data_IF_275236392983
#
_entry.id   IF_275236392983
#
_cell.length_a   1.000
_cell.length_b   1.000
_cell.length_c   1.000
_cell.angle_alpha   90.00
_cell.angle_beta   90.00
_cell.angle_gamma   90.00
#
_symmetry.space_group_name_H-M   'P 1'
#
loop_
_entity.id
_entity.type
_entity.pdbx_description
1 polymer ?
#
# COMPACT_ATOMS: atom_id res chain seq x y z
N UNK A 1 -16.76 -33.60 2.18
CA UNK A 1 -17.33 -33.79 0.31
C UNK A 1 -16.18 -33.65 -0.61
N UNK A 2 -14.88 -32.80 0.13
CA UNK A 2 -13.90 -32.12 -0.79
C UNK A 2 -12.84 -33.59 -1.23
N UNK A 3 -12.41 -34.37 -0.11
CA UNK A 3 -11.37 -35.62 0.17
C UNK A 3 -11.96 -36.32 -1.86
N UNK A 4 -13.19 -37.24 -1.50
CA UNK A 4 -14.05 -37.70 -2.54
C UNK A 4 -13.75 -37.02 -3.98
N UNK A 5 -14.10 -35.96 -3.94
CA UNK A 5 -13.79 -35.08 -5.31
C UNK A 5 -12.28 -34.98 -5.77
N UNK A 6 -11.92 -34.90 -4.83
CA UNK A 6 -9.92 -35.04 -5.59
C UNK A 6 -9.83 -36.12 -6.13
N UNK A 7 -10.36 -37.19 -5.35
CA UNK A 7 -9.96 -38.74 -5.64
C UNK A 7 -10.95 -39.26 -7.10
N UNK A 8 -11.77 -38.26 -7.05
CA UNK A 8 -12.24 -38.94 -8.40
C UNK A 8 -11.94 -38.13 -9.46
N UNK A 9 -10.98 -37.37 -9.63
CA UNK A 9 -10.72 -36.97 -10.67
C UNK A 9 -9.20 -37.36 -10.72
N UNK A 10 -8.49 -37.56 -9.87
CA UNK A 10 -7.34 -38.46 -9.86
C UNK A 10 -7.34 -39.86 -10.46
N UNK A 11 -8.48 -40.24 -10.62
CA UNK A 11 -8.77 -41.99 -10.92
C UNK A 11 -9.30 -41.84 -12.75
N UNK A 12 -9.96 -40.53 -13.21
CA UNK A 12 -10.56 -40.03 -14.55
C UNK A 12 -9.17 -39.38 -15.01
N UNK A 13 -8.48 -39.16 -14.53
CA UNK A 13 -7.21 -38.04 -15.52
C UNK A 13 -5.95 -39.49 -15.58
N UNK A 14 -6.20 -40.78 -15.23
CA UNK A 14 -4.76 -41.45 -14.84
C UNK A 14 -3.99 -40.84 -14.71
N UNK A 15 -4.03 -40.07 -13.01
CA UNK A 15 -3.08 -40.11 -11.93
C UNK A 15 -2.06 -40.98 -11.21
N UNK A 16 -1.21 -41.21 -11.68
CA UNK A 16 -0.55 -42.72 -10.68
C UNK A 16 -0.07 -42.16 -9.36
N UNK A 17 -0.10 -42.85 -8.21
CA UNK A 17 0.80 -42.71 -6.73
C UNK A 17 2.18 -43.34 -7.04
N UNK A 18 2.31 -43.87 -8.55
CA UNK A 18 4.12 -44.54 -8.35
C UNK A 18 4.77 -43.31 -8.93
N UNK A 19 5.60 -42.91 -8.44
CA UNK A 19 7.04 -41.60 -8.69
C UNK A 19 7.58 -42.42 -9.92
N UNK A 20 6.87 -41.63 -11.32
CA UNK A 20 8.04 -41.95 -12.10
C UNK A 20 8.85 -40.65 -12.33
N UNK A 21 10.04 -41.25 -13.04
CA UNK A 21 11.53 -40.27 -12.88
C UNK A 21 10.73 -38.94 -12.81
N UNK A 22 10.28 -37.70 -12.41
CA UNK A 22 10.38 -36.37 -13.31
C UNK A 22 11.05 -36.46 -14.16
N UNK A 23 10.91 -35.15 -14.80
CA UNK A 23 11.90 -35.23 -16.81
C UNK A 23 12.82 -34.18 -15.99
N UNK A 24 13.90 -33.88 -16.61
CA UNK A 24 14.81 -33.57 -16.14
C UNK A 24 14.63 -31.94 -15.74
N UNK A 25 14.96 -31.52 -14.70
CA UNK A 25 15.15 -29.86 -14.28
C UNK A 25 15.42 -29.28 -14.99
N UNK A 26 14.71 -28.32 -15.28
CA UNK A 26 14.74 -26.72 -16.03
C UNK A 26 16.16 -26.35 -15.30
N UNK A 27 17.30 -26.57 -15.74
CA UNK A 27 18.36 -26.47 -15.19
C UNK A 27 18.31 -24.75 -15.03
N UNK A 28 18.85 -24.29 -13.98
CA UNK A 28 19.16 -23.24 -13.41
C UNK A 28 21.01 -23.11 -13.64
N UNK A 29 21.20 -22.79 -14.15
CA UNK A 29 22.62 -22.33 -14.90
C UNK A 29 22.81 -22.57 -16.63
N UNK A 30 23.36 -21.51 -17.05
CA UNK A 30 23.16 -20.52 -18.41
C UNK A 30 22.47 -21.42 -19.48
N UNK A 31 21.07 -21.08 -19.42
CA UNK A 31 20.46 -21.61 -20.60
C UNK A 31 20.83 -20.84 -21.67
N UNK A 32 21.54 -21.13 -22.87
CA UNK A 32 21.67 -20.64 -24.58
C UNK A 32 21.14 -20.01 -25.10
N UNK A 33 19.33 -20.32 -24.77
CA UNK A 33 18.70 -19.32 -25.41
C UNK A 33 18.56 -17.93 -24.72
N UNK A 34 19.51 -17.35 -23.42
CA UNK A 34 19.01 -15.90 -22.95
C UNK A 34 20.08 -15.39 -23.16
N UNK A 35 21.41 -15.79 -24.26
CA UNK A 35 22.45 -14.67 -24.40
C UNK A 35 22.36 -14.91 -25.76
N UNK A 36 22.81 -14.16 -26.55
CA UNK A 36 23.00 -14.17 -28.30
C UNK A 36 24.48 -14.72 -28.17
N UNK A 37 24.69 -14.83 -29.62
CA UNK A 37 25.95 -15.17 -30.16
C UNK A 37 27.29 -15.40 -29.95
N UNK A 38 26.93 -13.55 -29.39
CA UNK A 38 28.70 -12.48 -29.04
C UNK A 38 28.46 -13.33 -27.20
N UNK A 39 27.72 -14.10 -26.68
CA UNK A 39 27.30 -14.28 -25.62
C UNK A 39 26.56 -13.04 -24.36
N UNK A 40 26.41 -12.02 -25.34
CA UNK A 40 25.54 -10.96 -24.33
C UNK A 40 24.09 -10.99 -24.36
N UNK A 41 23.51 -10.71 -23.13
CA UNK A 41 22.26 -10.54 -22.47
C UNK A 41 20.96 -10.64 -23.55
N UNK A 42 19.73 -11.45 -24.13
CA UNK A 42 18.95 -11.54 -24.56
C UNK A 42 17.97 -10.63 -23.54
N UNK A 43 18.40 -10.73 -22.80
CA UNK A 43 17.33 -10.06 -21.96
C UNK A 43 15.99 -8.84 -22.05
N UNK A 44 16.40 -7.98 -23.03
CA UNK A 44 15.71 -7.02 -23.59
C UNK A 44 15.04 -7.81 -24.71
N UNK A 45 14.58 -9.05 -25.43
CA UNK A 45 13.97 -9.27 -25.98
C UNK A 45 12.93 -10.50 -25.52
N UNK A 46 13.46 -11.29 -24.71
CA UNK A 46 13.46 -12.35 -24.08
C UNK A 46 11.81 -11.79 -22.83
N UNK A 47 12.48 -10.58 -21.90
CA UNK A 47 11.60 -9.71 -20.94
C UNK A 47 9.96 -9.90 -20.95
N UNK A 48 8.91 -10.33 -20.44
CA UNK A 48 8.03 -9.74 -20.83
C UNK A 48 7.42 -8.61 -20.24
N UNK A 49 6.82 -7.43 -21.27
CA UNK A 49 6.26 -5.91 -20.66
C UNK A 49 6.01 -5.53 -20.01
N UNK A 50 5.76 -6.12 -18.02
CA UNK A 50 5.80 -5.95 -17.09
C UNK A 50 7.04 -6.14 -16.19
N UNK A 51 7.77 -7.10 -16.94
CA UNK A 51 9.39 -6.75 -16.66
C UNK A 51 10.40 -5.62 -16.74
N UNK A 52 9.86 -4.94 -17.72
CA UNK A 52 10.31 -4.25 -18.19
C UNK A 52 10.38 -2.55 -17.36
N UNK A 53 11.08 -2.04 -17.68
CA UNK A 53 11.62 -0.59 -17.10
C UNK A 53 10.28 0.55 -17.64
N UNK A 54 9.46 0.70 -16.99
CA UNK A 54 8.17 1.94 -17.53
C UNK A 54 8.92 3.06 -18.47
N UNK A 55 8.08 3.71 -19.78
CA UNK A 55 8.64 4.81 -20.09
C UNK A 55 8.18 6.13 -19.33
N UNK A 56 8.70 7.19 -19.56
CA UNK A 56 8.28 8.15 -18.71
C UNK A 56 8.96 9.09 -17.88
N UNK A 57 8.15 9.78 -17.40
CA UNK A 57 8.94 10.02 -15.56
C UNK A 57 8.32 9.33 -14.45
N UNK A 58 9.27 9.22 -13.59
CA UNK A 58 8.93 8.81 -12.18
C UNK A 58 9.87 8.28 -11.45
N UNK A 59 9.98 8.13 -10.03
CA UNK A 59 10.92 7.70 -9.04
C UNK A 59 10.64 7.00 -8.59
N UNK A 60 9.55 5.89 -8.03
CA UNK A 60 9.61 5.04 -7.96
C UNK A 60 8.85 3.91 -9.30
N UNK A 61 9.23 2.58 -9.47
CA UNK A 61 8.25 1.61 -9.70
C UNK A 61 8.38 0.39 -9.23
N UNK A 62 6.94 0.02 -9.73
CA UNK A 62 6.60 -1.15 -8.56
C UNK A 62 5.93 -2.04 -9.41
N UNK A 63 7.18 -3.04 -9.62
CA UNK A 63 6.29 -4.14 -9.89
C UNK A 63 5.77 -5.47 -9.37
N UNK A 64 4.12 -5.56 -9.48
CA UNK A 64 3.58 -6.10 -8.52
C UNK A 64 3.23 -7.68 -9.48
N UNK A 65 3.33 -8.37 -8.83
CA UNK A 65 3.00 -9.98 -9.51
C UNK A 65 2.97 -11.73 -8.65
N UNK A 66 2.72 -12.14 -9.19
CA UNK A 66 2.29 -13.48 -8.49
C UNK A 66 3.69 -14.46 -8.28
N UNK A 67 3.74 -15.63 -7.96
CA UNK A 67 5.22 -16.01 -7.47
C UNK A 67 5.19 -16.72 -8.71
N UNK A 68 6.68 -16.93 -9.34
CA UNK A 68 7.19 -17.40 -10.49
C UNK A 68 6.82 -16.13 -11.75
N UNK A 69 6.66 -15.23 -11.33
CA UNK A 69 6.55 -14.39 -12.33
C UNK A 69 7.64 -13.59 -13.09
N UNK A 70 9.22 -13.60 -12.21
CA UNK A 70 10.20 -13.16 -12.25
C UNK A 70 10.46 -11.68 -12.18
N UNK A 71 10.12 -11.62 -10.86
CA UNK A 71 10.17 -10.09 -10.48
C UNK A 71 11.54 -10.02 -9.63
N UNK A 72 12.36 -10.91 -9.20
CA UNK A 72 13.48 -10.77 -8.79
C UNK A 72 14.37 -10.57 -9.87
N UNK A 73 14.47 -11.46 -11.24
CA UNK A 73 15.05 -11.62 -11.77
C UNK A 73 14.94 -10.03 -13.04
N UNK A 74 13.69 -9.41 -13.33
CA UNK A 74 13.80 -8.03 -13.31
C UNK A 74 14.61 -7.19 -12.65
N UNK A 75 14.15 -7.15 -11.22
CA UNK A 75 15.01 -6.43 -10.92
C UNK A 75 16.70 -6.55 -10.15
N UNK A 76 16.66 -7.70 -10.40
CA UNK A 76 18.55 -7.97 -10.70
C UNK A 76 18.91 -7.59 -12.52
N UNK A 77 18.73 -7.32 -13.19
CA UNK A 77 18.73 -7.22 -14.55
C UNK A 77 18.72 -5.57 -14.90
N UNK A 78 17.45 -5.12 -14.02
CA UNK A 78 17.37 -3.14 -13.93
C UNK A 78 18.09 -2.78 -13.12
N UNK A 79 18.86 -3.51 -12.02
CA UNK A 79 19.91 -2.78 -11.33
C UNK A 79 21.24 -2.90 -11.82
N UNK A 80 21.44 -4.38 -12.38
CA UNK A 80 22.91 -4.47 -12.94
C UNK A 80 22.75 -3.51 -14.43
N UNK A 81 22.06 -3.72 -15.44
CA UNK A 81 22.34 -2.20 -16.58
C UNK A 81 22.77 -0.95 -15.73
N UNK A 82 21.68 -0.60 -14.90
CA UNK A 82 22.11 0.54 -13.84
C UNK A 82 23.54 0.81 -13.35
N UNK A 83 24.09 -0.03 -12.82
CA UNK A 83 25.51 0.23 -12.63
C UNK A 83 26.45 -0.24 -13.57
N UNK A 84 26.42 -1.00 -14.63
CA UNK A 84 26.97 -1.13 -15.63
C UNK A 84 27.25 0.08 -16.55
N UNK A 85 26.01 0.52 -16.70
CA UNK A 85 25.67 2.14 -17.54
C UNK A 85 26.43 3.39 -16.71
N UNK A 86 27.05 2.69 -15.47
CA UNK A 86 26.96 3.79 -14.63
C UNK A 86 28.45 4.16 -13.87
N UNK A 87 29.62 4.43 -14.63
CA UNK A 87 30.88 4.12 -13.89
C UNK A 87 31.08 4.84 -12.37
N UNK A 88 31.64 4.05 -11.14
CA UNK A 88 31.68 4.50 -10.15
C UNK A 88 30.44 4.68 -9.12
N UNK A 89 29.32 4.18 -9.59
CA UNK A 89 27.97 4.74 -9.64
C UNK A 89 27.38 3.85 -8.17
N UNK A 90 27.00 4.95 -7.62
CA UNK A 90 26.90 3.90 -5.71
C UNK A 90 24.82 3.36 -5.74
N UNK A 91 24.60 2.40 -5.21
CA UNK A 91 23.25 1.74 -5.55
C UNK A 91 23.00 0.65 -4.38
N UNK A 92 21.77 0.87 -4.07
CA UNK A 92 20.91 -0.26 -2.99
C UNK A 92 20.15 -1.20 -3.33
N UNK A 93 20.53 -2.39 -2.48
CA UNK A 93 19.76 -3.79 -2.52
C UNK A 93 19.42 -3.62 -1.31
N UNK A 94 18.07 -3.87 -1.22
CA UNK A 94 17.15 -3.65 0.05
C UNK A 94 16.29 -4.94 -0.21
N UNK A 95 16.24 -6.21 0.67
CA UNK A 95 16.16 -7.37 1.01
C UNK A 95 14.88 -7.78 1.82
N UNK A 96 13.95 -8.79 2.25
CA UNK A 96 13.48 -8.78 3.28
C UNK A 96 13.89 -9.01 4.45
N UNK A 97 14.89 -10.13 4.48
CA UNK A 97 15.87 -9.87 5.10
C UNK A 97 17.37 -10.42 4.95
N UNK A 98 18.80 -10.65 5.81
CA UNK A 98 19.62 -10.77 5.25
C UNK A 98 19.97 -12.30 4.01
N UNK A 99 18.90 -13.15 5.15
CA UNK A 99 19.43 -14.08 4.01
C UNK A 99 18.68 -14.05 2.21
N UNK A 100 17.30 -13.51 2.54
CA UNK A 100 16.58 -13.40 1.29
C UNK A 100 17.81 -12.31 0.58
N UNK A 101 18.87 -11.54 1.21
CA UNK A 101 19.79 -10.54 0.49
C UNK A 101 20.78 -11.51 -0.06
N UNK A 102 21.26 -12.12 0.36
CA UNK A 102 22.40 -13.39 -0.68
C UNK A 102 22.13 -14.52 -1.02
N UNK A 103 20.91 -15.43 -0.57
CA UNK A 103 20.32 -16.53 -1.05
C UNK A 103 19.43 -16.41 -2.34
N UNK A 104 18.86 -15.02 -2.55
CA UNK A 104 17.57 -14.81 -3.97
C UNK A 104 18.63 -13.55 -4.54
N UNK A 105 18.55 -12.71 -4.28
CA UNK A 105 18.79 -11.48 -4.92
C UNK A 105 20.44 -11.27 -5.07
N UNK A 106 21.36 -11.94 -4.40
CA UNK A 106 22.37 -12.35 -4.70
C UNK A 106 23.41 -13.26 -5.48
N UNK A 107 23.03 -14.31 -5.19
CA UNK A 107 23.96 -15.64 -5.45
C UNK A 107 22.44 -16.71 -5.80
N UNK A 108 21.51 -15.99 -5.62
CA UNK A 108 20.33 -16.69 -6.41
C UNK A 108 19.85 -16.76 -7.91
N UNK A 109 19.46 -17.78 -8.23
CA UNK A 109 19.27 -18.24 -9.53
C UNK A 109 19.27 -17.20 -10.98
N UNK A 110 18.26 -16.17 -10.04
CA UNK A 110 17.88 -15.00 -10.76
C UNK A 110 18.70 -13.62 -10.41
N UNK A 111 19.34 -14.11 -9.42
CA UNK A 111 20.38 -12.61 -8.31
C UNK A 111 21.90 -12.14 -9.75
N UNK A 112 21.74 -11.26 -8.72
CA UNK A 112 22.69 -10.56 -9.61
C UNK A 112 24.18 -10.96 -10.17
N UNK A 113 24.80 -12.08 -9.33
CA UNK A 113 26.00 -12.50 -9.45
C UNK A 113 25.93 -13.59 -10.35
N UNK A 114 24.72 -13.80 -11.07
CA UNK A 114 24.59 -14.87 -11.95
C UNK A 114 23.68 -15.24 -13.18
N UNK A 115 23.27 -13.50 -13.71
CA UNK A 115 22.99 -12.77 -14.61
C UNK A 115 23.58 -13.24 -16.45
N UNK A 116 23.25 -14.06 -16.60
CA UNK A 116 23.74 -14.87 -17.88
C UNK A 116 23.62 -13.49 -18.78
N UNK A 117 24.89 -12.90 -20.38
CA UNK A 117 25.52 -12.28 -20.70
C UNK A 117 25.49 -10.95 -20.21
N UNK A 118 25.57 -10.70 -18.99
CA UNK A 118 26.01 -9.69 -18.21
C UNK A 118 27.62 -9.69 -17.53
N UNK A 119 27.84 -8.39 -16.92
CA UNK A 119 29.13 -8.33 -16.14
C UNK A 119 28.82 -9.00 -14.63
N UNK A 120 29.18 -9.96 -14.40
CA UNK A 120 29.38 -10.98 -12.94
C UNK A 120 30.32 -10.08 -11.97
N UNK A 121 29.21 -9.85 -11.15
CA UNK A 121 30.42 -8.11 -9.89
C UNK A 121 30.50 -9.27 -8.86
N UNK A 122 31.71 -8.73 -8.43
CA UNK A 122 31.88 -9.40 -7.01
C UNK A 122 31.41 -9.23 -5.90
N UNK A 123 30.84 -10.14 -5.57
CA UNK A 123 30.71 -10.19 -4.07
C UNK A 123 31.61 -10.05 -2.65
N UNK A 124 31.37 -9.12 -2.14
CA UNK A 124 32.10 -9.25 -0.99
C UNK A 124 31.26 -9.45 0.49
N UNK A 125 31.25 -10.36 0.83
CA UNK A 125 29.88 -10.89 2.20
C UNK A 125 30.07 -9.78 3.21
N UNK A 126 31.53 -9.80 3.55
CA UNK A 126 31.82 -9.36 4.77
C UNK A 126 31.23 -7.66 4.68
N UNK A 127 31.51 -7.05 3.22
CA UNK A 127 30.64 -5.73 3.60
C UNK A 127 29.48 -5.88 3.09
N UNK A 128 28.98 -6.88 2.48
CA UNK A 128 27.40 -6.98 1.77
C UNK A 128 27.59 -5.94 0.43
N UNK A 129 28.46 -5.99 -0.76
CA UNK A 129 28.25 -5.32 -1.32
C UNK A 129 28.75 -6.27 -2.95
N UNK A 130 28.67 -5.43 -3.87
CA UNK A 130 28.46 -6.14 -5.12
C UNK A 130 29.73 -4.94 -5.99
N UNK A 131 30.54 -5.22 -6.49
CA UNK A 131 31.59 -5.01 -6.80
C UNK A 131 31.77 -4.90 -8.70
N UNK A 132 31.34 -3.49 -9.57
CA UNK A 132 31.46 -3.86 -10.83
C UNK A 132 33.25 -3.27 -11.35
N UNK A 133 33.69 -4.31 -12.64
CA UNK A 133 34.86 -3.79 -12.86
C UNK A 133 34.86 -2.23 -13.15
N UNK A 134 33.65 -1.55 -14.06
CA UNK A 134 33.77 -0.06 -13.98
C UNK A 134 33.54 0.68 -12.49
N UNK A 135 34.13 -0.09 -11.70
CA UNK A 135 33.80 0.93 -10.32
C UNK A 135 32.65 1.03 -9.36
N UNK A 136 31.16 0.90 -10.15
CA UNK A 136 29.93 0.83 -9.69
C UNK A 136 29.90 -0.46 -8.48
N UNK A 137 29.38 0.27 -7.52
CA UNK A 137 28.93 -0.30 -6.28
C UNK A 137 26.98 -0.77 -6.01
N UNK A 138 27.46 -1.80 -5.87
CA UNK A 138 25.72 -2.28 -4.75
C UNK A 138 26.19 -2.28 -3.61
N UNK A 139 25.00 -1.58 -2.21
CA UNK A 139 25.08 -1.87 -0.97
C UNK A 139 24.04 -2.65 -0.41
N UNK A 140 24.18 -3.79 -0.33
CA UNK A 140 22.98 -5.07 0.72
C UNK A 140 22.08 -4.82 2.09
N UNK A 141 21.01 -4.37 2.18
CA UNK A 141 20.73 -4.17 3.57
C UNK A 141 19.40 -4.85 3.32
N UNK A 142 19.00 -5.24 4.52
CA UNK A 142 17.72 -5.95 5.03
C UNK A 142 16.67 -5.00 5.80
N UNK A 143 15.65 -5.04 5.48
CA UNK A 143 14.42 -4.28 5.74
C UNK A 143 13.87 -4.72 7.21
N UNK A 144 14.41 -5.55 7.83
CA UNK A 144 14.66 -5.83 9.31
C UNK A 144 15.58 -4.54 10.08
N UNK A 145 16.25 -4.29 9.75
CA UNK A 145 17.49 -3.06 10.13
C UNK A 145 17.28 -1.49 9.41
N UNK A 146 16.11 -0.92 9.65
CA UNK A 146 15.91 0.54 8.80
C UNK A 146 17.17 1.03 8.80
N UNK A 147 17.42 1.74 10.16
CA UNK A 147 18.51 2.26 10.70
C UNK A 147 19.82 2.35 9.78
N UNK A 148 20.19 1.65 9.27
CA UNK A 148 21.10 0.98 8.72
C UNK A 148 21.24 2.19 7.29
N UNK A 149 20.02 1.87 6.67
CA UNK A 149 19.83 3.03 5.22
C UNK A 149 20.09 4.48 5.66
N UNK A 150 20.05 4.86 7.43
CA UNK A 150 20.84 6.20 7.28
C UNK A 150 22.13 6.58 7.13
N UNK A 151 22.06 7.04 6.49
CA UNK A 151 23.80 8.24 6.22
C UNK A 151 23.76 7.42 4.88
N UNK A 152 24.22 6.70 4.44
CA UNK A 152 24.35 6.30 2.98
C UNK A 152 23.42 6.92 2.09
N UNK A 153 23.85 6.61 0.49
CA UNK A 153 23.55 7.70 -0.22
C UNK A 153 23.79 6.70 -1.68
N UNK A 154 22.53 6.96 -2.50
CA UNK A 154 22.32 6.35 -4.00
C UNK A 154 21.66 6.85 -4.84
N UNK A 155 22.54 6.39 -6.07
CA UNK A 155 21.81 6.78 -7.53
C UNK A 155 20.74 6.13 -7.45
N UNK A 156 20.33 4.44 -7.52
CA UNK A 156 19.51 4.04 -7.59
C UNK A 156 19.52 2.51 -6.51
N UNK A 157 17.87 2.16 -6.57
CA UNK A 157 17.76 0.84 -4.98
C UNK A 157 16.90 0.09 -5.76
N UNK A 158 16.98 -1.05 -5.65
CA UNK A 158 16.17 -2.14 -5.81
C UNK A 158 15.59 -2.61 -4.76
N UNK A 159 14.19 -2.40 -4.38
CA UNK A 159 13.79 -2.95 -2.65
C UNK A 159 12.70 -4.36 -3.53
N UNK A 160 13.26 -5.74 -2.84
CA UNK A 160 12.54 -6.69 -3.36
C UNK A 160 11.50 -7.48 -1.98
N UNK A 161 10.53 -7.80 -2.65
CA UNK A 161 9.69 -8.22 -1.19
C UNK A 161 8.87 -7.39 0.00
N UNK A 162 8.78 -6.38 -0.57
CA UNK A 162 8.17 -5.04 0.36
C UNK A 162 7.19 -5.49 1.06
N UNK A 163 6.14 -6.23 0.68
CA UNK A 163 4.43 -6.62 1.22
C UNK A 163 5.49 -7.81 2.63
N UNK A 164 6.23 -8.34 2.56
CA UNK A 164 7.07 -8.93 3.92
C UNK A 164 7.63 -7.91 4.95
N UNK A 165 7.66 -7.17 4.33
CA UNK A 165 8.84 -6.09 5.45
C UNK A 165 7.89 -5.69 6.72
N UNK A 166 8.58 -6.23 8.06
CA UNK A 166 8.10 -5.52 9.15
C UNK A 166 7.61 -4.63 9.46
N UNK A 167 8.51 -2.99 9.21
CA UNK A 167 8.69 -2.16 8.66
C UNK A 167 8.68 -1.45 7.83
N UNK A 168 7.82 -1.13 6.71
CA UNK A 168 7.82 -0.78 5.47
C UNK A 168 7.72 0.42 5.33
N UNK A 169 6.98 1.44 6.18
CA UNK A 169 7.63 2.81 6.19
C UNK A 169 8.50 3.45 6.66
N UNK A 170 9.45 2.87 8.03
CA UNK A 170 10.46 3.28 8.02
C UNK A 170 11.97 3.12 7.06
N UNK A 171 11.63 1.55 6.38
CA UNK A 171 12.48 0.83 5.97
C UNK A 171 12.72 2.11 4.22
N UNK A 172 11.74 2.44 3.72
CA UNK A 172 10.59 3.22 2.43
C UNK A 172 11.06 4.38 2.75
N UNK A 173 11.19 5.40 4.08
CA UNK A 173 11.37 6.46 4.32
C UNK A 173 12.75 6.63 4.65
N UNK A 174 13.80 6.03 4.86
CA UNK A 174 15.29 5.84 5.13
C UNK A 174 16.01 5.89 3.65
N UNK A 175 15.55 4.89 3.03
CA UNK A 175 15.82 4.75 1.59
C UNK A 175 15.46 5.59 0.81
N UNK A 176 14.60 6.42 0.84
CA UNK A 176 14.30 7.65 -0.01
C UNK A 176 15.03 8.63 0.31
N UNK A 177 15.25 8.94 1.64
CA UNK A 177 16.14 10.33 1.63
C UNK A 177 17.63 9.84 1.47
N UNK A 178 17.70 8.09 1.34
CA UNK A 178 19.37 8.32 0.84
C UNK A 178 19.49 8.32 -0.96
N UNK A 179 18.32 8.10 -1.45
CA UNK A 179 18.13 8.32 -3.07
C UNK A 179 18.37 9.73 -3.69
N UNK A 180 19.58 9.83 -3.40
CA UNK A 180 19.83 11.56 -3.58
C UNK A 180 21.13 12.03 -4.43
N UNK A 181 21.86 10.91 -4.97
CA UNK A 181 22.78 11.06 -6.40
C UNK A 181 22.32 11.24 -7.45
N UNK A 182 23.25 12.01 -8.34
CA UNK A 182 23.11 11.94 -10.14
C UNK A 182 22.34 12.88 -10.26
N UNK A 183 21.35 12.67 -11.38
CA UNK A 183 20.12 13.42 -11.96
C UNK A 183 18.95 13.41 -11.94
N UNK A 184 18.69 11.72 -11.77
CA UNK A 184 17.46 11.17 -12.27
C UNK A 184 17.60 9.84 -10.98
N UNK A 185 17.73 9.93 -9.14
CA UNK A 185 17.69 9.14 -8.83
C UNK A 185 15.95 8.14 -9.04
N UNK A 186 16.37 6.69 -9.30
CA UNK A 186 15.15 6.04 -9.18
C UNK A 186 15.55 4.92 -8.33
N UNK A 187 13.80 4.46 -8.32
CA UNK A 187 13.96 3.04 -6.84
C UNK A 187 12.90 2.21 -7.75
N UNK A 188 13.19 0.60 -7.93
CA UNK A 188 12.69 -0.31 -8.00
C UNK A 188 11.76 -1.31 -6.89
N UNK A 189 10.84 -1.06 -6.84
CA UNK A 189 9.96 -2.22 -5.87
C UNK A 189 9.36 -3.64 -6.46
N UNK A 190 9.80 -4.21 -5.96
CA UNK A 190 9.12 -5.58 -6.49
C UNK A 190 8.39 -6.52 -5.22
N UNK A 191 7.33 -6.84 -5.61
CA UNK A 191 6.42 -7.48 -3.95
C UNK A 191 5.35 -8.86 -5.26
N UNK A 192 4.84 -9.44 -4.29
CA UNK A 192 3.81 -10.58 -4.42
C UNK A 192 2.65 -9.03 -3.46
N UNK A 193 1.79 -8.52 -3.96
CA UNK A 193 0.72 -7.99 -3.19
C UNK A 193 0.10 -8.79 -2.23
N UNK A 194 -0.15 -7.50 -1.28
CA UNK A 194 -0.79 -8.17 0.38
C UNK A 194 -1.73 -6.75 0.35
N UNK A 195 -2.98 -7.14 0.95
CA UNK A 195 -3.64 -5.80 1.08
C UNK A 195 -3.60 -5.30 2.67
N UNK A 196 -2.35 -4.51 2.66
CA UNK A 196 -1.76 -3.74 3.34
C UNK A 196 -1.00 -2.27 3.25
N UNK A 197 -1.43 -1.51 4.05
CA UNK A 197 -1.56 0.00 4.18
C UNK A 197 -0.53 0.95 3.07
N UNK A 198 0.37 0.21 3.67
CA UNK A 198 2.17 0.59 2.91
C UNK A 198 1.85 0.68 1.54
N UNK A 199 1.08 -0.56 1.10
CA UNK A 199 1.25 -0.91 -0.58
C UNK A 199 0.29 0.07 -1.13
N UNK A 200 -1.19 -0.37 -0.52
CA UNK A 200 -2.09 1.35 -1.05
C UNK A 200 -1.83 2.30 -1.06
N UNK A 201 -0.67 3.08 -0.35
CA UNK A 201 0.15 4.59 -0.02
C UNK A 201 0.67 4.67 -1.39
N UNK A 202 1.49 3.33 -1.46
CA UNK A 202 2.82 3.57 -2.34
C UNK A 202 1.77 3.66 -3.61
N UNK A 203 0.75 2.80 -3.83
CA UNK A 203 -0.02 2.57 -5.23
C UNK A 203 -0.51 4.14 -5.43
N UNK A 204 -0.52 5.15 -4.49
CA UNK A 204 -1.71 6.23 -4.42
C UNK A 204 -0.45 7.05 -5.51
N UNK A 205 0.50 7.19 -4.86
CA UNK A 205 1.88 8.10 -4.72
C UNK A 205 2.01 8.17 -6.54
N UNK A 206 2.35 9.75 -7.08
CA UNK A 206 1.24 10.23 -8.11
C UNK A 206 2.99 9.87 -8.94
N UNK A 207 4.58 9.73 -8.22
CA UNK A 207 5.68 9.58 -8.93
C UNK A 207 5.88 8.19 -9.06
N UNK A 208 4.87 7.31 -8.23
CA UNK A 208 4.93 5.62 -8.89
C UNK A 208 4.18 5.06 -9.64
N UNK A 209 4.94 4.69 -10.56
CA UNK A 209 4.46 3.59 -11.83
C UNK A 209 4.50 2.10 -11.97
N UNK A 210 3.33 1.46 -11.92
CA UNK A 210 3.14 -0.01 -11.79
C UNK A 210 3.01 -0.47 -12.56
N UNK A 211 3.62 -1.71 -12.80
CA UNK A 211 3.54 -2.97 -13.97
C UNK A 211 2.58 -4.18 -12.65
N UNK A 212 1.98 -4.85 -13.49
CA UNK A 212 1.90 -6.27 -13.25
C UNK A 212 1.64 -7.17 -14.06
N UNK A 213 1.63 -8.41 -13.49
CA UNK A 213 1.82 -9.96 -13.92
C UNK A 213 1.20 -10.71 -12.96
N UNK A 214 0.57 -11.76 -13.91
CA UNK A 214 -0.10 -12.93 -13.30
C UNK A 214 1.16 -14.16 -13.57
N UNK A 215 1.38 -14.94 -12.81
CA UNK A 215 1.86 -16.26 -12.94
C UNK A 215 1.95 -17.01 -14.56
N UNK A 216 0.93 -16.98 -14.90
CA UNK A 216 0.85 -17.28 -16.80
C UNK A 216 1.66 -16.42 -17.30
N UNK A 217 1.68 -15.28 -17.10
CA UNK A 217 2.54 -14.59 -18.38
C UNK A 217 3.94 -14.68 -18.21
N UNK A 218 4.27 -15.87 -17.21
CA UNK A 218 5.60 -16.15 -17.23
C UNK A 218 5.53 -17.41 -17.52
N UNK A 219 4.61 -18.68 -18.30
CA UNK A 219 4.37 -19.66 -18.16
C UNK A 219 5.38 -20.32 -19.11
N UNK A 220 6.15 -19.80 -19.72
CA UNK A 220 7.02 -20.65 -20.93
C UNK A 220 8.27 -20.64 -19.81
N UNK A 221 8.72 -20.00 -18.58
CA UNK A 221 9.35 -20.40 -17.92
C UNK A 221 9.08 -20.64 -16.30
N UNK A 222 8.08 -21.90 -16.89
CA UNK A 222 7.84 -22.68 -15.73
C UNK A 222 7.41 -24.05 -15.80
N UNK A 223 8.19 -24.60 -15.33
CA UNK A 223 7.14 -26.09 -15.68
C UNK A 223 5.70 -26.39 -15.81
N UNK A 224 5.05 -26.90 -17.00
CA UNK A 224 4.01 -27.40 -17.22
C UNK A 224 3.47 -27.87 -16.06
N UNK A 225 3.91 -28.58 -15.61
CA UNK A 225 3.23 -29.67 -14.20
C UNK A 225 3.19 -28.71 -12.78
N UNK A 226 3.91 -27.70 -12.94
CA UNK A 226 3.78 -26.78 -11.53
C UNK A 226 2.49 -25.27 -11.74
N UNK A 227 2.78 -25.05 -12.60
CA UNK A 227 1.45 -24.10 -13.08
C UNK A 227 0.07 -25.05 -13.02
N UNK A 228 -0.07 -26.40 -13.64
CA UNK A 228 -1.44 -26.83 -13.84
C UNK A 228 -1.64 -27.37 -11.79
N UNK A 229 -0.54 -27.93 -11.63
CA UNK A 229 -0.84 -28.31 -9.98
C UNK A 229 -1.31 -27.50 -9.33
N UNK A 230 -0.63 -26.13 -9.45
CA UNK A 230 -0.65 -24.61 -8.67
C UNK A 230 -2.42 -24.62 -9.16
N UNK A 231 -2.63 -24.58 -10.06
CA UNK A 231 -4.46 -24.04 -10.42
C UNK A 231 -5.56 -25.14 -9.43
N UNK A 232 -4.91 -26.44 -9.73
CA UNK A 232 -5.56 -28.10 -9.43
C UNK A 232 -5.77 -27.42 -7.89
N UNK A 233 -5.05 -26.69 -7.22
CA UNK A 233 -4.94 -26.78 -5.56
C UNK A 233 -5.63 -25.69 -5.48
N UNK A 234 -5.18 -24.46 -5.81
CA UNK A 234 -5.85 -22.92 -5.32
C UNK A 234 -6.51 -22.61 -6.39
N UNK A 235 -6.70 -22.85 -7.93
CA UNK A 235 -7.97 -22.16 -8.73
C UNK A 235 -9.04 -21.73 -7.95
N UNK A 236 -9.33 -20.27 -8.82
CA UNK A 236 -10.57 -19.69 -8.28
C UNK A 236 -10.56 -19.80 -6.85
N UNK A 237 -9.65 -19.58 -6.15
CA UNK A 237 -9.77 -19.13 -4.93
C UNK A 237 -8.37 -17.66 -4.43
N UNK A 238 -9.02 -17.13 -3.75
CA UNK A 238 -8.45 -15.49 -3.32
C UNK A 238 -6.83 -15.85 -3.18
N UNK A 239 -6.62 -16.86 -2.64
CA UNK A 239 -5.18 -17.29 -2.55
C UNK A 239 -4.29 -17.31 -4.17
N UNK A 240 -5.46 -18.03 -5.37
CA UNK A 240 -4.32 -17.61 -6.47
C UNK A 240 -4.76 -16.30 -6.79
N UNK A 241 -5.87 -15.49 -6.88
CA UNK A 241 -5.88 -14.10 -7.25
C UNK A 241 -4.76 -13.40 -6.74
N UNK A 242 -4.06 -13.64 -5.59
CA UNK A 242 -2.89 -13.33 -4.66
C UNK A 242 -1.67 -13.76 -5.16
N UNK A 243 -1.34 -14.82 -4.85
CA UNK A 243 0.11 -15.35 -5.49
C UNK A 243 -0.22 -15.67 -6.27
N UNK A 244 -1.23 -16.13 -7.16
CA UNK A 244 -0.66 -16.44 -8.63
C UNK A 244 -0.90 -14.99 -9.79
N UNK A 245 -2.49 -14.38 -9.42
CA UNK A 245 -2.84 -13.59 -10.56
C UNK A 245 -1.85 -11.53 -10.17
N UNK A 246 -1.11 -12.46 -8.81
CA UNK A 246 -0.51 -11.06 -8.41
C UNK A 246 -1.71 -9.82 -8.38
N UNK A 247 -2.58 -9.84 -8.19
CA UNK A 247 -3.71 -8.99 -7.76
C UNK A 247 -4.06 -8.91 -6.72
N UNK A 248 -3.96 -7.40 -5.55
CA UNK A 248 -4.81 -7.07 -4.50
C UNK A 248 -5.83 -7.58 -4.37
N UNK A 249 -6.31 -8.43 -3.60
CA UNK A 249 -7.02 -8.84 -3.12
C UNK A 249 -7.96 -8.12 -1.65
N UNK A 250 -8.69 -6.92 -1.43
CA UNK A 250 -9.37 -6.60 -0.38
C UNK A 250 -9.66 -8.22 0.84
N UNK A 251 -9.49 -7.53 2.09
CA UNK A 251 -9.37 -9.35 2.99
C UNK A 251 -10.83 -9.50 2.80
N UNK A 252 -10.63 -10.86 3.81
CA UNK A 252 -12.01 -11.95 3.59
C UNK A 252 -12.09 -11.56 5.76
N UNK A 253 -13.58 -11.33 5.99
CA UNK A 253 -13.75 -10.79 6.94
C UNK A 253 -14.25 -9.65 7.62
N UNK A 254 -14.38 -8.73 5.92
CA UNK A 254 -15.23 -7.19 5.87
C UNK A 254 -16.71 -7.67 6.79
N UNK A 255 -17.28 -7.26 7.71
CA UNK A 255 -18.39 -7.42 7.79
C UNK A 255 -19.17 -6.50 6.94
N UNK A 256 -18.34 -5.27 6.22
CA UNK A 256 -19.24 -4.37 5.29
C UNK A 256 -18.37 -4.28 4.29
N UNK A 257 -19.12 -4.34 3.11
CA UNK A 257 -17.71 -3.99 1.87
C UNK A 257 -18.00 -2.72 1.42
N UNK A 258 -17.21 -1.82 1.04
CA UNK A 258 -17.72 -0.22 0.36
C UNK A 258 -18.56 -0.27 -0.70
N UNK A 259 -18.81 -0.90 -1.15
CA UNK A 259 -20.61 -1.26 -2.31
C UNK A 259 -21.11 -1.34 -1.39
N UNK A 260 -21.58 -2.07 -0.09
CA UNK A 260 -22.52 -2.02 0.72
C UNK A 260 -23.15 -0.87 1.44
N UNK A 261 -22.16 0.08 1.25
CA UNK A 261 -22.15 1.19 1.75
C UNK A 261 -22.97 2.41 0.99
N UNK A 262 -22.30 2.20 -0.46
CA UNK A 262 -22.65 2.70 -1.58
C UNK A 262 -23.75 2.98 -1.82
N UNK A 263 -24.24 1.47 -1.82
CA UNK A 263 -26.07 1.27 -2.20
C UNK A 263 -26.55 1.30 -1.61
N UNK A 264 -25.96 1.95 0.04
CA UNK A 264 -27.42 2.23 0.98
C UNK A 264 -27.75 4.06 1.33
N UNK A 265 -26.29 4.76 0.69
CA UNK A 265 -27.11 5.94 0.80
C UNK A 265 -28.17 6.47 0.30
N UNK A 266 -28.87 7.23 1.45
CA UNK A 266 -29.95 7.62 0.72
C UNK A 266 -30.65 8.86 1.52
N UNK A 267 -31.48 9.79 1.25
CA UNK A 267 -32.19 10.95 2.06
C UNK A 267 -32.85 10.33 3.49
N UNK A 268 -32.60 10.21 4.18
CA UNK A 268 -33.57 9.89 5.06
C UNK A 268 -35.02 10.76 5.49
N UNK A 269 -36.17 10.16 5.91
CA UNK A 269 -37.36 10.92 5.72
C UNK A 269 -37.96 11.49 6.92
N UNK A 270 -38.22 12.58 7.15
CA UNK A 270 -38.60 14.04 7.57
C UNK A 270 -38.57 13.44 9.34
N UNK A 271 -39.75 12.05 9.58
CA UNK A 271 -40.00 11.91 10.74
C UNK A 271 -39.49 10.65 11.21
N UNK A 272 -39.12 10.38 12.50
CA UNK A 272 -38.34 8.67 13.33
C UNK A 272 -39.35 8.69 14.18
N UNK A 273 -39.58 7.27 14.43
CA UNK A 273 -40.38 6.93 15.53
C UNK A 273 -39.57 6.95 16.84
N UNK A 274 -38.33 6.55 16.65
CA UNK A 274 -36.91 7.03 17.72
C UNK A 274 -36.16 7.15 17.03
N UNK A 275 -35.31 7.97 17.69
CA UNK A 275 -33.57 8.39 17.62
C UNK A 275 -32.33 7.96 18.81
N UNK A 276 -31.83 7.27 18.26
CA UNK A 276 -30.65 6.95 19.22
C UNK A 276 -28.98 7.28 19.51
N UNK A 277 -28.36 7.13 20.10
CA UNK A 277 -27.27 7.75 20.36
C UNK A 277 -26.55 6.76 20.48
N UNK A 278 -25.42 6.34 19.46
CA UNK A 278 -24.66 5.10 20.03
C UNK A 278 -23.22 5.71 20.55
N UNK A 279 -22.57 5.48 21.41
CA UNK A 279 -21.28 6.12 22.19
C UNK A 279 -19.94 4.36 22.00
N UNK A 280 -19.17 4.71 21.72
CA UNK A 280 -17.62 3.30 21.10
C UNK A 280 -17.10 4.38 22.11
N UNK A 281 -16.90 5.01 23.52
CA UNK A 281 -16.22 5.07 24.01
C UNK A 281 -14.40 4.51 24.28
N UNK A 282 -13.10 5.52 24.02
CA UNK A 282 -11.66 4.47 23.66
C UNK A 282 -11.26 3.76 24.49
N UNK A 283 -11.62 2.84 25.19
CA UNK A 283 -10.63 2.29 26.87
C UNK A 283 -9.13 2.48 27.12
N UNK A 284 -8.15 3.09 26.42
CA UNK A 284 -6.72 3.64 26.61
C UNK A 284 -6.59 5.25 26.76
N UNK A 285 -5.78 5.18 27.27
CA UNK A 285 -5.00 6.55 27.44
C UNK A 285 -4.52 7.12 27.03
N UNK A 286 -4.15 6.18 25.21
CA UNK A 286 -3.45 7.21 24.17
C UNK A 286 -4.34 7.53 23.18
N UNK A 287 -4.91 9.00 23.07
CA UNK A 287 -5.46 9.14 21.94
C UNK A 287 -6.52 8.82 20.79
N UNK A 288 -6.84 7.01 21.39
CA UNK A 288 -7.66 6.22 20.48
C UNK A 288 -9.09 7.23 20.42
N UNK A 289 -9.91 6.98 18.77
CA UNK A 289 -11.05 7.36 18.66
C UNK A 289 -11.86 7.45 19.47
N UNK A 290 -12.94 7.65 19.65
CA UNK A 290 -14.61 7.63 20.19
C UNK A 290 -15.35 7.73 18.92
N UNK A 291 -15.85 6.07 19.22
CA UNK A 291 -17.13 6.68 17.90
C UNK A 291 -18.33 6.82 18.39
N UNK A 292 -18.89 8.22 17.98
CA UNK A 292 -20.07 8.75 18.34
C UNK A 292 -21.33 8.10 17.21
N UNK A 293 -22.27 7.74 16.90
CA UNK A 293 -23.11 7.80 15.73
C UNK A 293 -24.79 8.10 16.07
N UNK A 294 -25.23 9.09 15.93
CA UNK A 294 -26.59 8.85 15.72
C UNK A 294 -27.58 8.21 14.37
N UNK A 295 -28.51 7.15 15.24
CA UNK A 295 -29.36 6.67 13.94
C UNK A 295 -30.72 6.89 14.49
N UNK A 296 -31.30 7.02 13.30
CA UNK A 296 -33.14 7.03 13.76
C UNK A 296 -33.82 5.59 12.97
N UNK A 297 -34.88 5.31 13.52
CA UNK A 297 -35.93 4.18 13.33
C UNK A 297 -36.86 4.52 12.21
N UNK A 298 -37.52 3.59 12.03
CA UNK A 298 -39.12 3.94 11.23
C UNK A 298 -39.57 2.57 10.47
N UNK A 299 -40.76 2.09 10.53
CA UNK A 299 -41.39 1.39 9.93
C UNK A 299 -41.73 1.76 8.42
N UNK A 300 -40.63 1.18 7.26
CA UNK A 300 -41.26 1.52 6.01
C UNK A 300 -40.88 -0.14 5.28
N UNK A 301 -41.14 0.34 4.02
CA UNK A 301 -40.91 -1.02 2.92
C UNK A 301 -39.45 -1.33 3.06
N UNK A 302 -38.86 -1.73 3.55
CA UNK A 302 -37.22 -2.53 2.54
C UNK A 302 -37.25 -1.79 1.72
N UNK A 303 -35.97 -1.10 1.56
CA UNK A 303 -35.61 -0.64 0.08
C UNK A 303 -34.73 -1.50 -0.33
N UNK A 304 -33.74 -2.03 0.10
CA UNK A 304 -32.71 -3.01 0.03
C UNK A 304 -32.88 -4.31 -0.85
N UNK A 305 -31.96 -4.79 -2.30
CA UNK A 305 -32.04 -6.01 -3.03
C UNK A 305 -31.21 -6.97 -2.28
N UNK A 306 -30.42 -6.68 -0.94
CA UNK A 306 -29.74 -7.31 -0.08
C UNK A 306 -30.21 -7.81 1.38
N UNK A 307 -31.61 -7.81 1.75
CA UNK A 307 -31.57 -8.69 2.92
C UNK A 307 -31.23 -10.13 2.96
N UNK A 308 -30.61 -10.15 3.51
CA UNK A 308 -30.33 -12.25 3.98
C UNK A 308 -31.93 -12.60 4.27
N UNK A 309 -32.79 -12.10 4.35
CA UNK A 309 -34.20 -12.30 4.99
C UNK A 309 -35.06 -11.64 3.58
N UNK A 310 -35.09 -12.21 2.56
CA UNK A 310 -36.05 -11.49 1.53
C UNK A 310 -37.29 -12.85 1.46
N UNK A 311 -37.78 -12.61 2.45
CA UNK A 311 -39.15 -13.60 2.64
C UNK A 311 -40.06 -12.90 3.35
N UNK A 312 -39.98 -11.93 3.80
CA UNK A 312 -41.31 -11.20 4.36
C UNK A 312 -41.81 -10.32 3.88
N UNK A 313 -43.01 -10.22 3.31
CA UNK A 313 -44.00 -9.50 3.15
C UNK A 313 -44.43 -8.21 3.83
N UNK A 314 -43.58 -7.38 4.27
CA UNK A 314 -44.86 -6.63 5.48
C UNK A 314 -43.84 -5.18 5.23
N UNK A 315 -43.98 -3.90 6.03
CA UNK A 315 -42.72 -2.99 6.99
C UNK A 315 -42.42 -3.33 7.94
N UNK A 316 -41.10 -3.50 7.51
CA UNK A 316 -39.83 -3.64 8.30
C UNK A 316 -39.03 -2.43 8.96
N UNK A 317 -38.49 -2.86 10.27
CA UNK A 317 -37.39 -2.03 11.01
C UNK A 317 -36.59 -1.03 9.73
N UNK A 318 -36.21 -0.21 9.44
CA UNK A 318 -34.85 0.56 8.68
C UNK A 318 -34.43 1.49 9.37
N UNK A 319 -33.24 1.45 9.95
CA UNK A 319 -32.70 2.14 10.71
C UNK A 319 -31.60 3.04 9.61
N UNK A 320 -31.51 4.32 10.08
CA UNK A 320 -31.20 5.56 9.08
C UNK A 320 -29.69 5.63 10.28
N UNK A 321 -28.60 6.15 9.69
CA UNK A 321 -27.66 7.28 10.65
C UNK A 321 -27.53 8.19 9.96
N UNK A 322 -27.84 9.14 11.24
CA UNK A 322 -28.27 10.74 10.92
C UNK A 322 -27.01 11.70 10.66
N UNK A 323 -25.99 11.41 11.77
CA UNK A 323 -24.61 11.66 11.69
C UNK A 323 -23.96 10.67 12.45
N UNK A 324 -22.45 11.01 11.84
CA UNK A 324 -21.21 10.39 12.27
C UNK A 324 -20.32 11.81 13.28
N UNK A 325 -20.07 11.37 14.30
CA UNK A 325 -19.94 12.53 15.45
C UNK A 325 -18.67 11.91 15.84
N UNK A 326 -17.52 10.90 15.54
CA UNK A 326 -16.36 10.55 16.07
C UNK A 326 -15.72 11.24 15.65
N UNK A 327 -15.09 11.03 17.42
CA UNK A 327 -13.71 12.03 17.54
C UNK A 327 -12.73 11.43 18.08
N UNK A 328 -11.41 12.19 17.76
CA UNK A 328 -10.29 11.43 18.43
C UNK A 328 -9.54 12.31 19.15
N UNK A 329 -8.59 11.73 20.10
CA UNK A 329 -7.96 12.23 21.51
C UNK A 329 -8.73 13.05 21.87
N UNK A 330 -9.82 12.90 22.42
CA UNK A 330 -10.92 13.41 23.63
C UNK A 330 -10.57 13.11 24.75
N UNK A 331 -10.50 13.93 25.91
CA UNK A 331 -10.13 13.27 27.33
C UNK A 331 -11.67 12.61 27.85
N UNK A 332 -11.94 11.88 28.68
CA UNK A 332 -13.56 11.92 29.05
C UNK A 332 -14.48 12.68 29.23
N UNK A 333 -13.84 14.09 30.14
CA UNK A 333 -14.37 14.84 30.40
C UNK A 333 -14.99 16.03 29.03
N UNK A 334 -13.59 15.68 28.45
CA UNK A 334 -14.25 17.01 26.96
C UNK A 334 -15.62 16.52 25.93
N UNK A 335 -15.92 15.00 26.39
CA UNK A 335 -16.92 13.73 25.54
C UNK A 335 -18.50 14.21 25.81
N UNK A 336 -18.89 14.55 26.94
CA UNK A 336 -19.67 15.19 27.98
C UNK A 336 -20.44 16.29 27.88
N UNK A 337 -19.82 17.59 27.62
CA UNK A 337 -20.19 18.74 27.09
C UNK A 337 -21.06 18.89 25.82
N UNK A 338 -21.98 19.04 25.86
CA UNK A 338 -22.93 19.69 24.81
C UNK A 338 -22.10 20.74 23.68
N UNK A 339 -21.71 20.43 22.54
CA UNK A 339 -21.57 21.52 21.49
C UNK A 339 -22.38 22.15 21.48
N UNK A 340 -22.85 23.52 21.88
CA UNK A 340 -23.90 24.35 21.50
C UNK A 340 -23.29 24.37 20.31
N UNK A 341 -24.57 24.22 19.30
CA UNK A 341 -24.62 24.40 18.22
C UNK A 341 -23.84 26.29 17.79
N UNK A 342 -22.63 25.82 17.16
CA UNK A 342 -22.32 27.74 16.50
C UNK A 342 -23.27 28.76 16.75
N UNK A 343 -23.45 29.52 17.11
CA UNK A 343 -24.05 30.85 17.14
C UNK A 343 -23.44 31.51 15.52
N UNK A 344 -24.30 31.16 14.40
CA UNK A 344 -24.36 32.13 13.31
C UNK A 344 -24.06 33.29 13.89
N UNK A 345 -22.90 34.30 13.58
CA UNK A 345 -22.72 35.78 14.07
C UNK A 345 -23.79 36.07 13.15
N UNK A 346 -24.42 36.23 12.66
CA UNK A 346 -25.47 36.91 11.68
C UNK A 346 -26.40 38.04 12.21
N UNK A 347 -26.98 36.77 13.69
CA UNK A 347 -28.53 37.16 14.27
C UNK A 347 -28.08 37.92 15.49
N UNK A 348 -27.79 38.91 15.83
CA UNK A 348 -27.89 39.69 16.94
C UNK A 348 -28.57 40.87 16.81
N UNK A 349 -29.81 40.93 16.12
CA UNK A 349 -30.93 42.83 16.75
C UNK A 349 -31.22 42.53 17.80
N UNK A 350 -30.98 43.42 18.81
CA UNK A 350 -31.48 44.22 20.26
C UNK A 350 -32.19 43.33 21.00
N UNK A 351 -32.13 43.91 22.30
CA UNK A 351 -32.45 43.89 23.62
C UNK A 351 -31.99 43.15 24.72
N UNK A 352 -31.29 43.78 25.50
CA UNK A 352 -32.24 45.16 26.42
C UNK A 352 -31.96 44.53 28.26
N UNK A 353 -31.26 45.01 28.91
CA UNK A 353 -31.46 45.82 29.94
C UNK A 353 -30.96 44.17 31.35
N UNK A 354 -30.26 44.81 31.74
CA UNK A 354 -30.20 44.59 33.50
C UNK A 354 -29.19 43.20 33.92
N UNK A 355 -28.77 43.42 35.17
CA UNK A 355 -28.26 44.33 36.25
C UNK A 355 -27.82 43.42 37.61
N UNK A 356 -26.58 43.49 38.47
CA UNK A 356 -26.54 43.04 39.46
C UNK A 356 -25.60 42.34 39.78
N UNK A 357 -24.46 43.24 40.53
CA UNK A 357 -23.42 42.58 41.69
C UNK A 357 -22.97 40.80 42.03
N UNK A 358 -21.44 40.71 42.26
CA UNK A 358 -20.42 41.61 42.93
C UNK A 358 -20.27 40.76 44.10
N UNK A 359 -19.23 40.24 44.14
CA UNK A 359 -18.48 39.51 45.67
C UNK A 359 -17.19 39.47 45.48
N UNK A 360 -16.21 40.16 46.14
CA UNK A 360 -14.58 40.34 46.33
C UNK A 360 -14.27 39.30 47.10
N UNK A 361 -12.98 38.91 46.92
CA UNK A 361 -12.04 38.15 48.13
C UNK A 361 -10.79 37.80 47.20
N UNK A 362 -9.72 37.59 47.08
CA UNK A 362 -9.14 38.31 48.56
C UNK A 362 -7.95 38.18 48.25
N UNK A 363 -6.35 38.91 47.91
CA UNK A 363 -4.96 38.06 48.06
C UNK A 363 -4.01 37.01 48.07
N UNK A 364 -3.01 37.24 47.45
CA UNK A 364 -2.24 37.53 47.46
C UNK A 364 -1.30 37.33 46.71
N UNK A 365 -0.01 39.01 46.82
CA UNK A 365 0.86 39.47 46.03
C UNK A 365 2.43 38.46 46.20
N UNK A 366 2.78 38.35 45.10
CA UNK A 366 4.78 38.60 44.36
C UNK A 366 4.62 39.28 43.04
N UNK A 367 5.57 39.78 43.45
CA UNK A 367 5.85 41.25 42.27
C UNK A 367 6.75 40.66 40.80
N UNK A 368 6.56 40.93 39.80
CA UNK A 368 8.03 40.99 38.96
C UNK A 368 7.37 41.61 37.71
N UNK A 369 7.34 42.79 37.00
CA UNK A 369 7.37 43.27 35.63
C UNK A 369 8.04 44.89 35.78
N UNK A 370 8.79 45.04 34.94
CA UNK A 370 8.03 45.78 33.48
C UNK A 370 8.87 44.74 32.30
N UNK A 371 8.65 45.04 31.70
CA UNK A 371 7.24 45.10 30.46
C UNK A 371 7.76 45.75 28.81
N UNK A 372 7.22 45.29 27.97
CA UNK A 372 7.43 45.81 26.78
C UNK A 372 6.04 45.10 25.80
N UNK A 373 5.04 45.46 25.43
CA UNK A 373 3.90 44.73 24.37
C UNK A 373 4.09 45.80 23.10
N UNK A 374 4.00 44.31 22.57
CA UNK A 374 3.11 44.79 20.76
C UNK A 374 2.99 43.25 19.86
N UNK A 375 2.41 43.32 19.44
CA UNK A 375 1.05 43.11 19.34
C UNK A 375 0.75 41.69 18.60
N UNK A 376 -0.58 40.79 18.85
CA UNK A 376 -1.10 39.86 18.00
C UNK A 376 -1.95 40.40 17.15
N UNK A 377 -2.56 39.13 15.62
CA UNK A 377 -2.86 38.11 16.48
C UNK A 377 -2.92 37.35 15.01
N UNK A 378 -2.79 35.77 14.77
CA UNK A 378 -3.20 34.65 14.44
C UNK A 378 -3.97 35.06 13.12
N UNK A 379 -4.25 34.28 11.66
CA UNK A 379 -4.72 34.22 10.90
C UNK A 379 -5.41 32.89 11.02
N UNK A 380 -6.91 32.60 10.67
CA UNK A 380 -7.49 31.30 10.52
C UNK A 380 -7.60 31.32 8.88
N UNK A 381 -7.22 30.26 8.72
CA UNK A 381 -7.96 29.40 7.93
C UNK A 381 -9.33 29.78 7.03
N UNK A 382 -9.74 30.29 5.99
CA UNK A 382 -10.62 29.87 5.19
C UNK A 382 -10.50 30.69 3.67
N UNK A 383 -11.07 29.53 2.77
CA UNK A 383 -11.65 29.96 1.56
C UNK A 383 -11.01 30.19 0.47
N UNK A 384 -10.91 29.11 -0.73
CA UNK A 384 -10.83 29.38 -2.12
C UNK A 384 -12.67 30.28 -2.18
N UNK A 385 -12.89 31.61 -3.54
CA UNK A 385 -13.89 31.42 -4.03
C UNK A 385 -13.99 30.39 -5.41
N UNK A 386 -14.90 30.45 -5.59
CA UNK A 386 -15.63 30.06 -7.02
C UNK A 386 -16.71 31.18 -7.71
N UNK A 387 -15.92 31.43 -8.68
CA UNK A 387 -17.02 31.98 -9.64
C UNK A 387 -16.12 32.39 -11.08
N UNK A 388 -16.38 32.53 -12.35
CA UNK A 388 -17.86 31.96 -12.65
C UNK A 388 -17.30 32.31 -14.46
N UNK A 389 -17.82 31.12 -15.39
CA UNK A 389 -17.21 31.55 -16.63
C UNK A 389 -17.93 33.00 -17.19
N UNK A 390 -17.09 33.15 -18.33
CA UNK A 390 -17.46 34.37 -19.59
C UNK A 390 -16.02 34.48 -19.86
N UNK A 391 -15.25 34.92 -20.98
CA UNK A 391 -15.80 34.56 -22.16
C UNK A 391 -14.73 35.29 -23.55
N UNK A 392 -14.74 34.59 -24.97
CA UNK A 392 -14.39 34.96 -25.85
C UNK A 392 -12.76 35.24 -25.91
N UNK A 393 -12.49 34.24 -27.67
CA UNK A 393 -11.69 35.12 -28.43
C UNK A 393 -9.94 35.72 -28.34
N UNK A 394 -9.39 34.98 -28.44
CA UNK A 394 -8.53 35.26 -30.05
C UNK A 394 -7.59 34.40 -30.58
N UNK A 395 -7.57 33.89 -31.66
CA UNK A 395 -6.23 33.60 -32.77
C UNK A 395 -5.44 34.25 -32.81
N UNK A 396 -4.32 33.08 -33.19
CA UNK A 396 -3.10 33.62 -33.38
C UNK A 396 -2.25 32.39 -33.80
#
# INVERSE_FOLDING_TARGET
MVVKTVETRASRDRWSKTVTQAPPPLLPHPDPDQVDETGASKWAKIAHPAQCEPSGKWSTWLFQGGRGTGKTRAGAEWLASRAEATPNGIFAIVAATEHDLREVMIEGPAGLHFLPGREHPKYESSRRRLLWKNGAIAYGFSAEQPERLRGPQFMAAWADEFCTWKKPHDVLSNLRLGLRLGQDPRLLITTTPKPMQALRKLREEISCVMTQAATSANAGNLAPSFIDGLQALYGGTRLAQQELDGVLVDGAGVLFKTEDFASTRCEPPAVFERVVVAIDPPAGLNGSACGIVVAGRVREKARVANAINARTKGKEWVAYVLADRSCQGATPLARARPRSPGRDPARMGERGGGGGAGVRGGENRRRGQPGRRDGAPDTPYCRRPVHGRTGACHQG
#
